data_IF_535791471498
#
_entry.id   IF_535791471498
#
_cell.length_a   1.000
_cell.length_b   1.000
_cell.length_c   1.000
_cell.angle_alpha   90.00
_cell.angle_beta   90.00
_cell.angle_gamma   90.00
#
_symmetry.space_group_name_H-M   'P 1'
#
loop_
_entity.id
_entity.type
_entity.pdbx_description
1 polymer ?
#
# COMPACT_ATOMS: atom_id res chain seq x y z
N UNK A 1 -13.73 -0.80 -17.36
CA UNK A 1 -14.22 -0.31 -15.68
C UNK A 1 -14.30 -1.65 -14.97
N UNK A 2 -14.12 -1.01 -13.06
CA UNK A 2 -14.28 -2.20 -12.36
C UNK A 2 -13.14 -1.88 -11.59
N UNK A 3 -11.79 -1.67 -12.27
CA UNK A 3 -10.33 -2.17 -11.28
C UNK A 3 -9.82 -0.83 -11.00
N UNK A 4 -9.59 -0.82 -10.05
CA UNK A 4 -8.97 1.09 -9.21
C UNK A 4 -7.68 0.26 -8.76
N UNK A 5 -6.93 1.73 -8.22
CA UNK A 5 -6.08 1.58 -7.18
C UNK A 5 -6.40 2.05 -5.73
N UNK A 6 -5.90 0.90 -4.93
CA UNK A 6 -6.06 1.66 -3.82
C UNK A 6 -6.14 3.23 -3.06
N UNK A 7 -5.28 4.13 -3.91
CA UNK A 7 -5.29 5.38 -3.41
C UNK A 7 -6.26 6.25 -3.77
N UNK A 8 -6.69 6.25 -5.26
CA UNK A 8 -7.76 6.32 -5.61
C UNK A 8 -9.13 6.52 -5.37
N UNK A 9 -9.51 5.49 -4.70
CA UNK A 9 -10.64 4.71 -4.11
C UNK A 9 -10.67 5.62 -2.58
N UNK A 10 -9.61 5.23 -2.14
CA UNK A 10 -8.99 6.15 -0.57
C UNK A 10 -9.62 7.56 -0.77
N UNK A 11 -8.95 8.60 -2.06
CA UNK A 11 -8.78 9.66 -2.13
C UNK A 11 -10.06 10.13 -2.06
N UNK A 12 -10.94 9.31 -3.49
CA UNK A 12 -12.60 9.44 -3.51
C UNK A 12 -13.64 9.81 -2.41
N UNK A 13 -12.98 8.66 -1.61
CA UNK A 13 -14.25 8.21 -0.06
C UNK A 13 -13.67 9.59 1.06
N UNK A 14 -12.56 9.46 1.06
CA UNK A 14 -12.06 10.86 2.13
C UNK A 14 -12.77 12.24 1.62
N UNK A 15 -12.59 12.81 0.44
CA UNK A 15 -13.26 13.73 -0.09
C UNK A 15 -14.82 14.07 -0.09
N UNK A 16 -15.50 12.66 -0.39
CA UNK A 16 -16.49 13.00 -0.32
C UNK A 16 -17.32 12.64 1.21
N UNK A 17 -16.29 12.50 2.38
CA UNK A 17 -16.71 12.15 3.81
C UNK A 17 -16.12 14.14 4.54
N UNK A 18 -15.41 14.78 3.85
CA UNK A 18 -15.12 15.93 4.37
C UNK A 18 -15.25 16.93 3.19
N UNK A 19 -16.74 16.50 2.36
CA UNK A 19 -17.67 17.33 1.63
C UNK A 19 -16.77 18.58 1.14
N UNK A 20 -15.66 17.80 0.34
CA UNK A 20 -14.55 18.51 -0.64
C UNK A 20 -14.98 18.67 -2.04
N UNK A 21 -15.32 19.57 -2.71
CA UNK A 21 -15.70 19.52 -4.03
C UNK A 21 -14.65 18.95 -4.76
N UNK A 22 -14.69 17.92 -5.41
CA UNK A 22 -14.73 17.10 -6.35
C UNK A 22 -14.35 17.23 -8.02
N UNK A 23 -14.99 18.76 -7.66
CA UNK A 23 -15.16 18.56 -9.87
C UNK A 23 -15.67 17.75 -10.19
N UNK A 24 -15.63 17.48 -11.36
CA UNK A 24 -16.39 16.76 -12.40
C UNK A 24 -15.86 14.85 -12.12
N UNK A 25 -14.94 14.99 -10.87
CA UNK A 25 -14.87 13.25 -10.40
C UNK A 25 -15.82 13.05 -9.86
N UNK A 26 -16.96 11.66 -9.93
CA UNK A 26 -17.49 11.01 -10.04
C UNK A 26 -17.07 10.49 -7.77
N UNK A 27 -17.60 10.56 -7.21
CA UNK A 27 -17.52 9.60 -5.64
C UNK A 27 -17.36 8.12 -6.37
N UNK A 28 -16.39 7.69 -5.97
CA UNK A 28 -16.15 5.99 -6.37
C UNK A 28 -16.67 5.59 -5.09
N UNK A 29 -17.98 4.72 -5.16
CA UNK A 29 -18.38 3.89 -4.38
C UNK A 29 -19.00 2.73 -4.95
N UNK A 30 -19.07 2.10 -3.72
CA UNK A 30 -19.11 -0.01 -3.96
C UNK A 30 -20.55 -0.58 -3.56
N UNK A 31 -21.48 0.49 -2.92
CA UNK A 31 -22.72 -0.51 -2.24
C UNK A 31 -23.24 -1.08 -3.49
N UNK A 32 -24.16 -2.50 -2.52
CA UNK A 32 -24.50 -4.02 -3.46
C UNK A 32 -22.93 -4.50 -4.64
N UNK A 33 -21.99 -4.11 -4.57
CA UNK A 33 -20.89 -4.80 -5.41
C UNK A 33 -20.20 -5.60 -4.27
N UNK A 34 -19.96 -7.00 -4.84
CA UNK A 34 -18.56 -7.88 -4.95
C UNK A 34 -17.48 -7.15 -5.11
N UNK A 35 -17.06 -7.34 -3.72
CA UNK A 35 -15.92 -6.28 -4.31
C UNK A 35 -14.58 -7.38 -3.63
N UNK A 36 -13.87 -7.34 -4.50
CA UNK A 36 -11.96 -8.07 -4.43
C UNK A 36 -10.90 -6.95 -4.10
N UNK A 37 -10.56 -7.20 -3.05
CA UNK A 37 -8.92 -6.27 -2.50
C UNK A 37 -7.99 -6.84 -2.86
N UNK A 38 -6.89 -6.36 -3.28
CA UNK A 38 -5.59 -7.75 -3.56
C UNK A 38 -4.55 -6.97 -2.86
N UNK A 39 -4.42 -7.42 -1.79
CA UNK A 39 -3.00 -7.35 -0.86
C UNK A 39 -3.35 -7.59 0.68
N UNK A 40 -2.42 -7.17 1.67
CA UNK A 40 -2.14 -7.54 2.52
C UNK A 40 -1.60 -6.33 3.84
N UNK A 41 -1.22 -5.17 3.19
CA UNK A 41 -0.64 -4.24 4.37
C UNK A 41 -2.15 -3.53 4.88
N UNK A 42 -1.71 -2.34 5.50
CA UNK A 42 -2.72 -1.41 5.93
C UNK A 42 -3.65 -1.10 5.05
N UNK A 43 -2.61 -0.35 3.95
CA UNK A 43 -3.56 0.34 2.85
C UNK A 43 -4.66 -0.33 2.44
N UNK A 44 -4.48 -1.98 2.25
CA UNK A 44 -5.35 -2.76 2.11
C UNK A 44 -6.62 -3.14 3.02
N UNK A 45 -6.40 -2.78 4.30
CA UNK A 45 -7.28 -2.79 5.33
C UNK A 45 -8.53 -1.60 5.07
N UNK A 46 -7.73 -0.87 5.16
CA UNK A 46 -8.08 0.57 4.34
C UNK A 46 -9.47 0.47 3.41
N UNK A 47 -8.95 -0.09 2.51
CA UNK A 47 -9.97 -0.33 1.37
C UNK A 47 -11.10 -1.58 1.24
N UNK A 48 -10.85 -2.47 2.47
CA UNK A 48 -11.88 -3.40 2.97
C UNK A 48 -12.41 -3.03 3.79
N UNK A 49 -12.34 -1.81 4.82
CA UNK A 49 -13.06 -1.53 5.87
C UNK A 49 -14.31 -0.09 4.69
N UNK A 50 -13.50 0.33 4.45
CA UNK A 50 -13.83 1.48 3.36
C UNK A 50 -14.86 0.86 2.45
N UNK A 51 -14.74 -0.49 1.84
CA UNK A 51 -16.15 -0.75 1.05
C UNK A 51 -17.23 -1.56 2.39
N UNK A 52 -16.64 -2.34 3.06
CA UNK A 52 -17.69 -2.55 4.02
C UNK A 52 -19.12 -1.44 4.27
N UNK A 53 -17.84 -0.42 4.88
CA UNK A 53 -18.87 0.45 5.42
C UNK A 53 -19.79 1.47 4.32
N UNK A 54 -19.36 1.40 2.72
CA UNK A 54 -20.48 1.92 1.82
C UNK A 54 -21.17 0.51 1.46
N UNK A 55 -21.41 -0.19 1.91
CA UNK A 55 -22.74 -1.31 2.08
C UNK A 55 -22.21 -2.34 0.77
N UNK A 56 -21.26 -2.35 0.56
CA UNK A 56 -20.56 -3.33 -0.84
C UNK A 56 -21.64 -5.01 -0.34
N UNK A 57 -21.96 -5.39 -0.98
CA UNK A 57 -22.30 -6.87 -0.59
C UNK A 57 -21.68 -7.85 -0.23
N UNK A 58 -20.60 -7.86 -0.90
CA UNK A 58 -19.03 -8.50 0.21
C UNK A 58 -18.05 -8.27 -0.54
N UNK A 59 -17.08 -8.32 0.32
CA UNK A 59 -16.11 -7.68 0.33
C UNK A 59 -14.71 -8.71 0.61
N UNK A 60 -13.86 -9.32 0.08
CA UNK A 60 -12.58 -10.34 0.24
C UNK A 60 -11.61 -9.91 -0.23
N UNK A 61 -10.74 -10.17 1.14
CA UNK A 61 -8.95 -9.94 0.94
C UNK A 61 -8.27 -11.22 0.43
N UNK A 62 -7.62 -10.87 -0.64
CA UNK A 62 -7.00 -12.41 -1.08
C UNK A 62 -5.84 -11.48 -1.29
N UNK A 63 -4.84 -12.35 -0.36
CA UNK A 63 -3.08 -12.32 0.10
C UNK A 63 -2.21 -13.28 -0.13
N UNK A 64 -1.28 -13.40 -0.70
CA UNK A 64 -0.91 -14.25 -1.49
C UNK A 64 0.51 -15.05 -0.41
N UNK A 65 0.03 -15.07 0.83
CA UNK A 65 0.72 -15.44 1.55
C UNK A 65 0.07 -15.90 2.84
N UNK A 66 0.72 -16.36 4.25
CA UNK A 66 -0.33 -16.57 4.92
C UNK A 66 -0.80 -15.74 6.29
N UNK A 67 -1.67 -15.77 6.90
CA UNK A 67 -2.00 -14.47 7.89
C UNK A 67 -0.35 -14.13 8.73
N UNK A 68 0.15 -14.95 9.19
CA UNK A 68 1.28 -14.35 10.00
C UNK A 68 1.95 -13.70 9.34
N UNK A 69 1.97 -13.50 8.02
CA UNK A 69 3.16 -12.76 6.96
C UNK A 69 2.50 -11.39 6.72
N UNK A 70 1.26 -11.41 6.79
CA UNK A 70 0.32 -10.29 6.48
C UNK A 70 1.58 -8.64 7.13
N UNK A 71 1.62 -8.20 6.29
CA UNK A 71 2.37 -6.79 6.79
C UNK A 71 1.44 -5.48 7.44
N UNK A 72 0.09 -5.56 7.25
CA UNK A 72 -1.40 -5.17 7.72
C UNK A 72 -0.66 -5.73 9.72
N UNK A 73 -1.30 -4.40 10.02
CA UNK A 73 -1.32 -4.46 11.85
C UNK A 73 -2.37 -5.54 12.23
N UNK A 74 -2.29 -6.04 13.20
CA UNK A 74 -2.86 -7.51 13.99
C UNK A 74 -4.36 -6.84 14.21
N UNK A 75 -4.21 -5.53 14.38
CA UNK A 75 -5.25 -4.53 15.15
C UNK A 75 -5.61 -4.67 13.65
N UNK A 76 -5.60 -3.51 12.68
CA UNK A 76 -6.46 -3.34 11.81
C UNK A 76 -6.96 -5.00 11.10
N UNK A 77 -6.44 -6.03 10.82
CA UNK A 77 -6.86 -7.45 9.98
C UNK A 77 -8.25 -7.27 11.08
N UNK A 78 -7.57 -7.77 12.54
CA UNK A 78 -8.84 -8.41 13.46
C UNK A 78 -10.18 -7.31 13.29
N UNK A 79 -10.22 -6.00 13.39
CA UNK A 79 -11.08 -4.80 13.40
C UNK A 79 -11.69 -4.95 11.60
N UNK A 80 -11.34 -5.61 10.88
CA UNK A 80 -11.54 -5.93 9.24
C UNK A 80 -12.65 -7.36 9.20
N UNK A 81 -12.41 -8.36 10.29
CA UNK A 81 -12.78 -9.18 10.17
C UNK A 81 -13.86 -9.32 10.83
N UNK A 82 -14.06 -8.66 12.10
CA UNK A 82 -15.14 -8.05 12.92
C UNK A 82 -16.41 -7.22 11.86
N UNK A 83 -16.01 -6.32 11.41
CA UNK A 83 -16.63 -5.57 10.02
C UNK A 83 -16.91 -6.66 8.73
N UNK A 84 -17.15 -8.09 9.17
CA UNK A 84 -17.30 -8.72 7.90
C UNK A 84 -16.51 -9.07 6.88
N UNK A 85 -15.39 -8.61 6.79
CA UNK A 85 -14.26 -8.93 5.41
C UNK A 85 -13.74 -10.66 5.59
N UNK A 86 -13.96 -11.38 4.60
CA UNK A 86 -13.75 -12.60 4.23
C UNK A 86 -11.55 -12.45 3.65
N UNK A 87 -11.29 -13.13 4.58
CA UNK A 87 -9.90 -13.33 3.79
C UNK A 87 -9.34 -14.67 3.52
N UNK A 88 -8.88 -14.46 2.42
CA UNK A 88 -8.50 -15.87 1.90
C UNK A 88 -7.32 -15.99 2.10
N UNK A 89 -6.07 -16.57 2.93
CA UNK A 89 -4.92 -16.56 2.44
C UNK A 89 -4.31 -17.57 1.45
N UNK A 90 -2.99 -17.35 0.85
CA UNK A 90 -2.28 -18.17 0.00
C UNK A 90 -2.99 -17.95 -1.44
N UNK A 91 -3.32 -16.43 -1.87
CA UNK A 91 -4.13 -16.65 -2.86
C UNK A 91 -3.44 -15.70 -3.86
N UNK A 92 -2.39 -16.03 -4.94
CA UNK A 92 -2.53 -15.25 -5.54
C UNK A 92 -3.15 -14.89 -6.79
N UNK A 93 -3.44 -13.73 -7.04
CA UNK A 93 -4.26 -13.28 -8.68
C UNK A 93 -3.01 -13.73 -9.58
N UNK A 94 -3.60 -14.05 -10.82
CA UNK A 94 -3.12 -13.98 -11.69
C UNK A 94 -3.61 -13.86 -13.16
N UNK A 95 -5.03 -13.28 -13.06
CA UNK A 95 -5.71 -12.40 -14.06
C UNK A 95 -6.90 -11.77 -13.45
N UNK A 96 -7.50 -10.90 -14.38
CA UNK A 96 -8.95 -9.83 -13.77
C UNK A 96 -9.73 -10.60 -15.01
N UNK A 97 -10.01 -11.14 -15.03
CA UNK A 97 -11.29 -11.60 -15.55
C UNK A 97 -12.38 -10.36 -16.40
N UNK A 98 -12.96 -10.19 -17.31
CA UNK A 98 -13.97 -9.75 -18.12
C UNK A 98 -14.02 -8.78 -18.94
N UNK A 99 -14.44 -8.08 -20.08
CA UNK A 99 -14.21 -7.61 -21.51
C UNK A 99 -14.75 -6.30 -21.29
N UNK A 100 -16.28 -5.87 -20.84
CA UNK A 100 -16.31 -4.20 -20.43
C UNK A 100 -16.66 -3.98 -19.34
N UNK A 101 -16.77 -4.98 -18.66
CA UNK A 101 -16.14 -5.36 -16.78
C UNK A 101 -15.61 -5.95 -16.31
N UNK A 102 -15.59 -5.61 -14.82
CA UNK A 102 -15.03 -7.09 -14.06
C UNK A 102 -16.14 -8.02 -13.94
N UNK A 103 -15.74 -8.87 -13.87
CA UNK A 103 -16.50 -10.10 -13.89
C UNK A 103 -15.90 -11.07 -12.84
N UNK A 104 -14.61 -11.03 -12.35
CA UNK A 104 -14.39 -12.14 -11.68
C UNK A 104 -12.11 -11.77 -11.71
N UNK A 105 -11.78 -12.37 -11.04
CA UNK A 105 -10.50 -12.93 -10.45
C UNK A 105 -10.30 -14.32 -10.72
N UNK A 106 -8.96 -14.06 -11.80
CA UNK A 106 -8.58 -15.78 -11.99
C UNK A 106 -7.19 -15.75 -10.58
N UNK A 107 -7.34 -16.74 -9.84
CA UNK A 107 -6.64 -17.12 -9.09
C UNK A 107 -5.87 -18.29 -8.93
N UNK A 108 -4.17 -18.35 -8.18
CA UNK A 108 -3.66 -19.50 -7.95
C UNK A 108 -3.20 -19.84 -6.34
N UNK A 109 -3.52 -21.36 -5.90
CA UNK A 109 -3.14 -21.45 -4.44
C UNK A 109 -1.34 -21.11 -4.66
N UNK A 110 -0.96 -20.28 -2.83
CA UNK A 110 0.22 -20.26 -3.02
C UNK A 110 0.83 -21.13 -2.03
N UNK A 111 2.39 -21.88 -1.80
CA UNK A 111 2.83 -22.55 -0.34
C UNK A 111 4.13 -21.35 -0.14
N UNK A 112 4.19 -20.98 1.27
CA UNK A 112 5.49 -20.13 1.56
C UNK A 112 6.73 -21.30 1.19
N UNK A 113 7.14 -20.63 0.47
CA UNK A 113 8.68 -21.10 0.06
C UNK A 113 9.66 -20.41 1.28
N UNK A 114 11.22 -20.63 0.95
CA UNK A 114 11.94 -19.92 1.65
C UNK A 114 12.56 -18.45 2.36
N UNK A 115 12.94 -17.69 2.39
CA UNK A 115 12.56 -16.46 2.94
C UNK A 115 13.67 -15.57 1.91
N UNK A 116 12.96 -14.26 1.50
CA UNK A 116 14.29 -13.35 0.95
C UNK A 116 14.61 -13.22 1.57
N UNK A 117 15.76 -12.28 0.80
CA UNK A 117 17.09 -11.01 1.57
C UNK A 117 16.42 -10.29 2.86
N UNK A 118 15.10 -10.04 2.77
CA UNK A 118 14.77 -9.47 3.83
C UNK A 118 13.85 -10.28 4.54
N UNK A 119 14.13 -11.81 4.86
CA UNK A 119 13.83 -12.61 5.68
C UNK A 119 11.96 -12.80 5.55
N UNK A 120 11.17 -11.87 4.39
CA UNK A 120 9.87 -12.59 4.03
C UNK A 120 9.81 -13.60 2.66
N UNK A 121 8.87 -14.81 3.55
CA UNK A 121 9.05 -16.09 2.90
C UNK A 121 8.18 -15.70 1.77
N UNK A 122 8.95 -16.36 0.51
CA UNK A 122 8.23 -15.81 -0.94
C UNK A 122 7.25 -16.74 -1.17
N UNK A 123 6.01 -16.76 -1.66
CA UNK A 123 5.15 -17.29 -1.80
C UNK A 123 4.83 -18.19 -3.73
N UNK A 124 4.88 -19.21 -3.24
CA UNK A 124 4.95 -20.53 -4.86
C UNK A 124 3.79 -20.70 -5.02
N UNK A 125 3.46 -20.69 -6.34
CA UNK A 125 2.04 -20.97 -6.85
C UNK A 125 2.26 -22.45 -7.00
N UNK A 126 1.05 -23.16 -6.74
CA UNK A 126 0.78 -24.40 -6.85
C UNK A 126 0.23 -24.65 -7.93
N UNK A 127 1.01 -25.32 -8.90
CA UNK A 127 0.38 -25.44 -10.25
C UNK A 127 -1.34 -26.71 -10.34
N UNK A 128 -2.20 -26.73 -11.10
CA UNK A 128 -3.24 -27.13 -11.34
C UNK A 128 -4.47 -26.45 -10.04
N UNK A 129 -3.71 -25.21 -9.38
CA UNK A 129 -5.08 -24.91 -8.37
C UNK A 129 -5.83 -23.49 -8.63
N UNK A 130 -5.83 -23.41 -9.75
CA UNK A 130 -6.58 -22.28 -10.26
C UNK A 130 -7.96 -22.30 -9.91
N UNK A 131 -8.64 -21.26 -9.38
CA UNK A 131 -9.70 -20.97 -8.64
C UNK A 131 -10.23 -19.53 -9.80
N UNK A 132 -11.69 -18.78 -9.59
CA UNK A 132 -11.96 -18.11 -10.22
C UNK A 132 -12.91 -17.27 -8.55
N UNK A 133 -13.26 -16.41 -8.93
CA UNK A 133 -13.39 -15.46 -7.55
C UNK A 133 -14.14 -14.44 -8.22
N UNK A 134 -15.79 -14.58 -8.18
CA UNK A 134 -16.74 -13.34 -8.67
C UNK A 134 -16.62 -12.15 -7.77
N UNK A 135 -16.24 -10.77 -9.36
CA UNK A 135 -16.15 -9.76 -8.46
C UNK A 135 -16.75 -8.94 -9.32
N UNK A 136 -17.12 -7.77 -8.89
CA UNK A 136 -17.94 -6.53 -9.53
C UNK A 136 -16.64 -5.07 -9.89
N UNK A 137 -15.75 -5.51 -8.24
CA UNK A 137 -15.25 -4.34 -8.38
C UNK A 137 -13.55 -5.43 -8.24
N UNK A 138 -12.43 -4.86 -8.24
CA UNK A 138 -11.26 -5.44 -7.66
C UNK A 138 -10.74 -3.89 -7.25
N UNK A 139 -9.54 -3.96 -6.28
CA UNK A 139 -8.56 -2.87 -5.76
C UNK A 139 -7.56 -3.17 -5.33
N UNK A 140 -6.57 -2.82 -6.31
CA UNK A 140 -5.29 -3.03 -6.25
C UNK A 140 -4.36 -2.39 -5.01
N UNK A 141 -4.26 -2.93 -4.04
CA UNK A 141 -3.90 -2.56 -2.97
C UNK A 141 -1.98 -2.99 -2.61
N UNK A 142 -1.15 -3.32 -3.58
CA UNK A 142 -0.02 -3.76 -3.57
C UNK A 142 1.14 -3.08 -2.62
N UNK A 143 0.67 -1.73 -2.42
CA UNK A 143 1.55 -1.07 -1.70
C UNK A 143 2.55 -0.03 -2.30
N UNK A 144 3.17 0.85 -1.99
CA UNK A 144 3.72 2.28 -3.20
C UNK A 144 5.00 1.62 -3.19
N UNK A 145 5.80 2.48 -4.36
CA UNK A 145 7.11 2.51 -4.51
C UNK A 145 7.48 3.88 -4.24
N UNK A 146 8.93 4.26 -4.30
CA UNK A 146 9.51 5.92 -4.16
C UNK A 146 9.54 6.22 -5.47
N UNK A 147 9.21 7.24 -5.72
CA UNK A 147 9.41 7.92 -6.59
C UNK A 147 10.21 9.90 -6.43
N UNK A 148 11.01 8.91 -6.79
CA UNK A 148 12.12 10.45 -6.89
C UNK A 148 11.46 11.07 -8.08
N UNK A 149 12.15 12.56 -7.33
CA UNK A 149 11.24 13.77 -7.50
C UNK A 149 12.17 14.01 -9.32
N UNK A 150 11.64 14.72 -10.04
CA UNK A 150 12.87 14.99 -11.51
C UNK A 150 13.83 16.03 -11.78
N UNK A 151 13.69 16.78 -10.35
CA UNK A 151 14.36 17.06 -9.88
C UNK A 151 15.47 17.44 -9.16
N UNK A 152 15.61 15.74 -8.44
CA UNK A 152 16.68 15.28 -7.36
C UNK A 152 18.22 15.83 -7.99
N UNK A 153 18.18 15.38 -9.68
CA UNK A 153 19.40 15.35 -10.38
C UNK A 153 20.23 16.73 -10.54
N UNK A 154 18.95 18.13 -10.32
CA UNK A 154 19.63 19.35 -10.89
C UNK A 154 20.19 19.72 -9.09
N UNK A 155 19.94 18.94 -8.11
CA UNK A 155 20.52 19.31 -6.83
C UNK A 155 21.89 18.30 -5.85
N UNK A 156 22.16 17.20 -7.30
CA UNK A 156 22.67 16.31 -6.52
C UNK A 156 22.16 15.44 -5.53
N UNK A 157 20.88 15.10 -5.56
CA UNK A 157 20.45 14.31 -4.26
C UNK A 157 20.38 12.76 -4.81
N UNK A 158 21.70 12.21 -4.30
CA UNK A 158 21.50 10.36 -4.70
C UNK A 158 20.11 9.74 -4.06
N UNK A 159 19.75 8.77 -4.59
CA UNK A 159 18.78 8.10 -4.33
C UNK A 159 19.58 6.11 -4.42
N UNK A 160 18.66 5.29 -3.67
CA UNK A 160 19.22 3.62 -2.96
C UNK A 160 18.47 3.58 -4.97
N UNK A 161 19.06 2.17 -4.99
CA UNK A 161 18.29 1.43 -6.59
C UNK A 161 16.69 1.34 -6.23
N UNK A 162 15.95 1.35 -5.12
CA UNK A 162 14.68 1.47 -4.59
C UNK A 162 14.03 3.16 -5.29
N UNK A 163 15.03 3.99 -5.18
CA UNK A 163 14.39 5.11 -5.57
C UNK A 163 14.20 5.87 -4.17
N UNK A 164 14.81 5.13 -2.99
CA UNK A 164 14.46 6.05 -1.82
C UNK A 164 16.14 6.90 -1.68
N UNK A 165 15.82 8.32 -1.20
CA UNK A 165 16.73 9.17 -1.01
C UNK A 165 18.03 8.18 0.06
N UNK A 166 19.02 9.24 -0.33
CA UNK A 166 20.19 8.62 0.53
C UNK A 166 20.29 9.35 2.09
N UNK A 167 20.19 9.25 3.42
CA UNK A 167 20.15 10.19 4.31
C UNK A 167 20.28 9.55 5.40
N UNK A 168 21.01 9.36 5.57
CA UNK A 168 21.58 8.11 7.15
C UNK A 168 21.14 8.62 8.51
N UNK A 169 20.85 7.79 9.14
CA UNK A 169 20.58 8.57 10.84
C UNK A 169 21.69 8.43 11.44
N UNK A 170 23.01 7.30 10.96
CA UNK A 170 24.32 7.30 11.66
C UNK A 170 25.39 8.06 11.21
N UNK A 171 25.28 9.48 10.95
CA UNK A 171 26.18 10.13 10.70
C UNK A 171 26.16 11.52 11.05
N UNK A 172 27.08 12.48 11.29
CA UNK A 172 27.49 13.53 12.07
C UNK A 172 26.04 14.28 12.22
N UNK A 173 25.61 14.79 10.82
CA UNK A 173 24.44 15.57 10.23
C UNK A 173 23.59 14.69 10.09
N UNK A 174 22.53 14.20 11.03
CA UNK A 174 21.62 12.88 10.60
C UNK A 174 20.56 13.50 9.73
N UNK A 175 20.31 12.66 8.79
CA UNK A 175 19.23 13.33 7.81
C UNK A 175 19.95 13.94 6.95
N UNK A 176 20.93 14.22 6.98
CA UNK A 176 21.65 14.67 5.57
C UNK A 176 21.60 14.08 4.09
N UNK A 177 21.39 14.93 3.11
CA UNK A 177 21.33 14.03 1.86
C UNK A 177 22.80 14.18 1.20
N UNK A 178 23.09 13.93 0.34
CA UNK A 178 24.35 13.78 -0.66
C UNK A 178 24.92 15.41 -1.12
N UNK A 179 23.26 15.80 -0.73
CA UNK A 179 23.41 17.88 -1.24
C UNK A 179 23.65 18.13 0.21
N UNK A 180 24.62 18.93 0.64
CA UNK A 180 25.02 19.50 2.63
C UNK A 180 23.89 20.35 2.62
N UNK A 181 23.46 20.96 1.90
CA UNK A 181 22.47 22.26 2.18
C UNK A 181 20.78 21.39 2.39
N UNK A 182 20.61 20.16 1.79
CA UNK A 182 19.39 19.54 1.80
C UNK A 182 19.02 18.29 2.54
N UNK A 183 18.21 18.06 3.77
CA UNK A 183 17.66 17.45 4.61
C UNK A 183 16.45 16.50 4.26
N UNK A 184 16.69 15.48 4.65
CA UNK A 184 14.93 14.40 4.12
C UNK A 184 14.73 13.40 5.07
N UNK A 185 13.61 13.23 5.23
CA UNK A 185 13.54 11.87 5.74
C UNK A 185 12.24 11.74 6.09
N UNK A 186 11.29 10.58 6.61
CA UNK A 186 10.13 9.54 6.26
C UNK A 186 9.87 9.17 5.33
N UNK A 187 8.94 8.81 4.73
CA UNK A 187 8.80 7.76 3.89
C UNK A 187 9.78 7.62 2.23
N UNK A 188 10.41 9.20 2.20
CA UNK A 188 11.18 9.04 1.15
C UNK A 188 12.42 8.39 1.28
N UNK A 189 12.97 8.10 2.84
CA UNK A 189 14.27 7.95 2.95
C UNK A 189 14.12 6.67 3.70
N UNK A 190 13.17 5.95 4.91
CA UNK A 190 12.73 4.28 5.14
C UNK A 190 11.57 4.09 3.82
N UNK A 191 11.58 4.19 3.37
CA UNK A 191 10.26 4.02 2.83
C UNK A 191 9.14 3.89 3.49
N UNK A 192 7.58 3.24 3.05
CA UNK A 192 6.32 3.53 4.02
C UNK A 192 6.49 2.88 5.38
N UNK A 193 6.14 3.99 5.92
CA UNK A 193 6.17 3.98 7.60
C UNK A 193 4.96 4.36 8.30
N UNK A 194 5.05 4.70 9.71
CA UNK A 194 4.54 5.55 10.89
C UNK A 194 4.63 6.97 10.40
N UNK A 195 3.68 7.41 10.52
CA UNK A 195 3.81 9.28 10.61
C UNK A 195 4.29 9.16 11.95
N UNK A 196 4.38 8.81 13.06
CA UNK A 196 5.22 8.93 14.02
C UNK A 196 6.86 8.94 14.28
N UNK A 197 7.39 7.74 13.11
CA UNK A 197 8.70 7.85 12.83
C UNK A 197 8.74 9.15 12.08
N UNK A 198 8.07 9.73 10.78
CA UNK A 198 8.57 10.64 10.09
C UNK A 198 8.86 11.83 10.91
N UNK A 199 7.96 12.12 12.05
CA UNK A 199 7.91 13.54 12.49
C UNK A 199 9.02 13.32 13.28
N UNK A 200 9.43 12.47 13.89
CA UNK A 200 10.97 12.00 14.86
C UNK A 200 11.68 12.12 13.94
N UNK A 201 12.24 12.26 12.38
CA UNK A 201 13.12 12.14 11.58
C UNK A 201 13.22 13.49 11.42
N UNK A 202 12.12 13.89 10.62
CA UNK A 202 11.86 15.92 10.99
C UNK A 202 12.44 16.50 11.77
N UNK A 203 12.14 15.90 13.24
CA UNK A 203 13.11 16.50 14.24
C UNK A 203 13.96 16.47 14.81
N UNK A 204 14.77 15.25 13.86
CA UNK A 204 16.59 14.98 13.89
C UNK A 204 16.87 15.67 13.10
N UNK A 205 16.55 15.60 11.98
CA UNK A 205 17.17 16.58 10.81
C UNK A 205 17.07 18.05 11.09
N UNK A 206 15.83 18.52 11.56
CA UNK A 206 16.15 19.90 12.42
C UNK A 206 16.99 19.85 13.29
N UNK A 207 17.61 19.37 13.67
CA UNK A 207 18.48 19.73 14.54
C UNK A 207 19.97 19.65 14.31
N UNK A 208 19.92 18.45 13.26
CA UNK A 208 21.08 18.74 12.47
C UNK A 208 21.49 20.33 11.42
N UNK A 209 20.31 20.87 11.06
CA UNK A 209 20.25 21.59 10.00
C UNK A 209 20.62 22.71 10.78
N UNK A 210 20.05 22.92 12.36
CA UNK A 210 20.54 23.87 13.75
C UNK A 210 22.03 23.92 13.79
N UNK A 211 22.88 22.54 13.94
CA UNK A 211 24.23 22.61 13.57
C UNK A 211 25.01 22.86 12.54
N UNK A 212 24.43 22.45 11.27
CA UNK A 212 24.89 22.88 10.03
C UNK A 212 24.49 24.50 9.92
N UNK A 213 24.44 25.72 10.87
CA UNK A 213 23.96 26.68 10.08
C UNK A 213 24.80 27.59 11.21
N UNK A 214 25.07 27.03 12.22
CA UNK A 214 25.72 27.79 13.27
C UNK A 214 27.22 27.60 13.57
#
# INVERSE_FOLDING_TARGET
>A
PGVYKAIDYLISNTKKLLNMNTGKSEHINFKNKKVIVLGGGDTAMDCNRTAIRQGAKSVTCLYRRDEKNMPGSRREVQNAKEEGVNFNFNIQPIDILGNEKVEGVKTVQTMLGEPDQNGRRVPIPVPGSERIYDADVVIVAFGFRASPAPWFDDFNIETKKDGLVIAEENQELKFQTSNEKIFSGGDMVRGSDLVVTAIWEGREAGKSIIKYVS
#
